data_IF_977948385549
#
_entry.id   IF_977948385549
#
_cell.length_a   1.000
_cell.length_b   1.000
_cell.length_c   1.000
_cell.angle_alpha   90.00
_cell.angle_beta   90.00
_cell.angle_gamma   90.00
#
_symmetry.space_group_name_H-M   'P 1'
#
loop_
_entity.id
_entity.type
_entity.pdbx_description
1 polymer ?
#
# COMPACT_ATOMS: atom_id res chain seq x y z
N UNK A 1 -40.54 -36.22 30.78
CA UNK A 1 -40.41 -34.72 30.28
C UNK A 1 -39.22 -34.44 29.14
N UNK A 2 -39.74 -33.95 28.01
CA UNK A 2 -39.09 -33.14 27.35
C UNK A 2 -37.51 -33.22 26.93
N UNK A 3 -36.95 -33.87 25.87
CA UNK A 3 -37.70 -33.21 24.76
C UNK A 3 -37.08 -33.39 23.21
N UNK A 4 -37.44 -33.58 22.03
CA UNK A 4 -36.77 -33.53 20.55
C UNK A 4 -35.73 -32.74 20.41
N UNK A 5 -34.70 -33.04 19.48
CA UNK A 5 -34.98 -32.73 18.41
C UNK A 5 -33.36 -33.16 17.69
N UNK A 6 -33.12 -34.00 16.36
CA UNK A 6 -33.07 -33.71 15.13
C UNK A 6 -32.17 -32.89 14.64
N UNK A 7 -31.39 -33.19 13.56
CA UNK A 7 -30.73 -32.67 12.27
C UNK A 7 -29.33 -31.86 12.42
N UNK A 8 -28.44 -32.21 11.43
CA UNK A 8 -28.55 -32.44 10.49
C UNK A 8 -27.53 -32.22 9.77
N UNK A 9 -26.95 -33.41 8.39
CA UNK A 9 -25.93 -33.10 7.46
C UNK A 9 -25.71 -31.89 7.10
N UNK A 10 -24.39 -31.46 6.94
CA UNK A 10 -24.13 -30.86 5.48
C UNK A 10 -22.83 -30.60 5.72
N UNK A 11 -21.75 -31.35 5.02
CA UNK A 11 -20.31 -31.10 4.59
C UNK A 11 -20.98 -30.22 3.61
N UNK A 12 -20.30 -29.07 4.24
CA UNK A 12 -20.45 -27.38 3.06
C UNK A 12 -19.06 -27.69 2.83
N UNK A 13 -18.86 -28.41 1.25
CA UNK A 13 -18.22 -27.94 0.70
C UNK A 13 -18.07 -26.46 0.09
N UNK A 14 -17.48 -25.59 0.58
CA UNK A 14 -16.43 -24.77 0.40
C UNK A 14 -15.98 -24.67 -0.98
N UNK A 15 -16.65 -24.43 -2.15
CA UNK A 15 -16.22 -24.37 -3.55
C UNK A 15 -14.47 -23.96 -3.79
N UNK A 16 -14.19 -24.59 -4.36
CA UNK A 16 -12.48 -23.95 -5.28
C UNK A 16 -13.13 -22.58 -5.41
N UNK A 17 -12.70 -21.75 -4.78
CA UNK A 17 -13.13 -19.85 -5.84
C UNK A 17 -12.04 -20.16 -7.08
N UNK A 18 -13.57 -20.03 -7.91
CA UNK A 18 -12.97 -19.63 -9.50
C UNK A 18 -12.34 -18.57 -9.26
N UNK A 19 -11.27 -19.24 -10.81
CA UNK A 19 -9.75 -18.03 -10.92
C UNK A 19 -10.46 -16.89 -10.83
N UNK A 20 -10.26 -15.87 -9.66
CA UNK A 20 -10.61 -14.77 -9.70
C UNK A 20 -9.80 -13.72 -11.31
N UNK A 21 -10.71 -13.50 -12.64
CA UNK A 21 -10.67 -12.26 -13.08
C UNK A 21 -9.25 -11.81 -12.25
N UNK A 22 -8.24 -11.41 -13.50
CA UNK A 22 -6.99 -10.65 -13.54
C UNK A 22 -7.28 -9.20 -13.24
N UNK A 23 -8.02 -8.84 -12.15
CA UNK A 23 -8.35 -7.34 -11.45
C UNK A 23 -7.46 -7.40 -10.17
N UNK A 24 -6.78 -6.64 -9.85
CA UNK A 24 -6.26 -6.77 -8.78
C UNK A 24 -7.21 -6.45 -7.60
N UNK A 25 -6.85 -6.94 -5.82
CA UNK A 25 -7.85 -6.79 -5.04
C UNK A 25 -7.17 -5.45 -4.71
N UNK A 26 -8.33 -4.97 -3.73
CA UNK A 26 -8.35 -3.68 -3.24
C UNK A 26 -8.32 -4.12 -1.62
N UNK A 27 -7.63 -4.04 -0.31
CA UNK A 27 -7.13 -4.69 0.60
C UNK A 27 -7.78 -3.69 2.01
N UNK A 28 -8.51 -3.61 2.69
CA UNK A 28 -8.38 -3.07 3.96
C UNK A 28 -7.86 -3.53 5.21
N UNK A 29 -6.60 -3.09 5.05
CA UNK A 29 -5.20 -3.80 6.19
C UNK A 29 -5.75 -2.97 7.73
N UNK A 30 -5.71 -3.62 8.73
CA UNK A 30 -6.07 -2.99 10.22
C UNK A 30 -4.42 -3.47 10.33
N UNK A 31 -3.55 -1.95 10.73
CA UNK A 31 -2.10 -2.37 11.22
C UNK A 31 -1.95 -2.27 12.65
N UNK A 32 -1.47 -3.13 13.30
CA UNK A 32 -0.82 -3.31 14.72
C UNK A 32 -0.47 -1.57 15.20
N UNK A 33 -0.72 -1.52 16.65
CA UNK A 33 -0.23 0.13 16.93
C UNK A 33 1.06 0.32 16.51
N UNK A 34 1.69 1.59 16.18
CA UNK A 34 2.83 1.92 16.31
C UNK A 34 3.47 2.38 17.26
N UNK A 35 4.72 2.27 17.60
CA UNK A 35 5.42 3.13 18.46
C UNK A 35 6.80 3.41 17.77
N UNK A 36 6.99 4.60 17.22
CA UNK A 36 7.86 5.48 17.05
C UNK A 36 8.96 5.20 18.64
N UNK A 37 10.33 5.85 17.69
CA UNK A 37 11.28 5.83 18.36
C UNK A 37 11.41 6.43 19.91
N UNK A 38 10.42 7.09 19.82
CA UNK A 38 10.33 8.39 21.08
C UNK A 38 9.77 7.52 22.24
N UNK A 39 8.97 6.58 21.81
CA UNK A 39 8.35 5.13 23.03
C UNK A 39 6.83 5.78 22.55
N UNK A 40 6.51 6.85 22.24
CA UNK A 40 4.73 7.41 21.46
C UNK A 40 4.12 5.96 21.64
N UNK A 41 2.60 6.12 21.66
CA UNK A 41 1.88 5.19 21.22
C UNK A 41 0.94 5.35 20.64
N UNK A 42 0.54 5.18 18.82
CA UNK A 42 -0.39 5.68 17.97
C UNK A 42 -1.19 4.45 17.70
N UNK A 43 -2.72 4.60 17.65
CA UNK A 43 -3.30 4.19 17.26
C UNK A 43 -3.88 4.22 15.84
N UNK A 44 -3.34 3.67 14.21
CA UNK A 44 -3.32 4.00 13.17
C UNK A 44 -5.29 3.42 12.43
N UNK A 45 -5.94 4.15 11.84
CA UNK A 45 -7.24 3.46 11.51
C UNK A 45 -6.61 3.06 10.11
N UNK A 46 -7.28 1.75 10.12
CA UNK A 46 -6.62 0.93 8.93
C UNK A 46 -6.75 1.47 7.72
N UNK A 47 -4.78 0.79 6.89
CA UNK A 47 -4.43 1.22 5.41
C UNK A 47 -5.63 0.88 4.44
N UNK A 48 -5.68 1.27 3.13
CA UNK A 48 -5.97 0.77 1.88
C UNK A 48 -5.02 0.35 0.60
N UNK A 49 -4.68 -1.05 0.58
CA UNK A 49 -3.68 -1.59 -0.26
C UNK A 49 -4.29 -2.52 -1.24
N UNK A 50 -3.68 -2.02 -2.85
CA UNK A 50 -3.67 -2.76 -4.11
C UNK A 50 -3.14 -3.55 -4.30
N UNK A 51 -3.66 -4.91 -4.43
CA UNK A 51 -2.33 -6.31 -4.85
C UNK A 51 -3.22 -7.06 -6.23
N UNK A 52 -2.02 -7.55 -6.87
CA UNK A 52 -2.41 -7.90 -7.63
C UNK A 52 -2.33 -9.46 -8.00
N UNK A 53 -1.95 -10.29 -6.96
CA UNK A 53 -2.03 -11.34 -6.72
C UNK A 53 -3.23 -12.18 -5.79
N UNK A 54 -4.15 -12.85 -6.40
CA UNK A 54 -4.85 -13.05 -5.25
C UNK A 54 -4.58 -14.40 -4.24
N UNK A 55 -3.54 -15.67 -5.38
CA UNK A 55 -3.18 -16.82 -4.57
C UNK A 55 -1.49 -16.54 -3.86
N UNK A 56 -1.00 -15.38 -3.82
CA UNK A 56 0.48 -15.13 -2.68
C UNK A 56 -0.41 -14.49 -1.38
N UNK A 57 -1.41 -13.82 -1.45
CA UNK A 57 -2.39 -13.25 -0.45
C UNK A 57 -3.13 -14.82 0.44
N UNK A 58 -3.53 -15.66 -0.49
CA UNK A 58 -4.15 -16.27 0.22
C UNK A 58 -3.38 -17.56 0.68
N UNK A 59 -2.36 -17.81 0.37
CA UNK A 59 -0.66 -18.27 1.21
C UNK A 59 -0.76 -17.54 2.00
N UNK A 60 -0.43 -16.32 2.25
CA UNK A 60 0.01 -15.18 3.38
C UNK A 60 -1.33 -15.15 4.34
N UNK A 61 -2.31 -15.55 4.27
CA UNK A 61 -3.93 -15.71 5.07
C UNK A 61 -3.51 -16.92 5.60
N UNK A 62 -3.30 -18.19 4.66
CA UNK A 62 -3.20 -19.52 5.18
C UNK A 62 -2.26 -19.89 5.93
N UNK A 63 -0.81 -19.21 5.75
CA UNK A 63 0.06 -19.25 6.66
C UNK A 63 -0.02 -18.36 8.31
N UNK A 64 -0.70 -17.10 7.57
CA UNK A 64 -0.49 -16.35 9.11
C UNK A 64 -1.14 -16.97 10.58
N UNK A 65 -0.55 -17.20 11.40
CA UNK A 65 -0.92 -18.02 12.88
C UNK A 65 -2.83 -17.19 13.19
N UNK A 66 -2.90 -18.19 14.13
CA UNK A 66 -4.40 -17.58 14.70
C UNK A 66 -3.75 -16.52 15.46
N UNK A 67 -4.21 -14.94 15.25
CA UNK A 67 -3.48 -13.77 16.32
C UNK A 67 -4.74 -14.18 17.85
N UNK A 68 -3.67 -14.92 18.15
CA UNK A 68 -4.22 -14.38 19.99
C UNK A 68 -4.46 -13.11 20.20
N UNK A 69 -5.36 -12.26 20.54
CA UNK A 69 -5.36 -10.73 21.02
C UNK A 69 -4.50 -10.16 21.78
N UNK A 70 -3.02 -10.23 21.53
CA UNK A 70 -1.86 -9.98 22.24
C UNK A 70 -1.58 -8.87 21.32
N UNK A 71 -1.67 -7.71 21.22
CA UNK A 71 -1.19 -6.15 20.71
C UNK A 71 0.21 -6.61 20.39
N UNK A 72 0.74 -6.53 19.52
CA UNK A 72 1.75 -6.61 18.62
C UNK A 72 2.32 -4.74 18.39
N UNK A 73 3.08 -4.75 18.66
CA UNK A 73 3.62 -3.51 18.34
C UNK A 73 4.76 -3.65 17.60
N UNK A 74 4.50 -2.63 16.73
CA UNK A 74 6.06 -2.69 15.71
C UNK A 74 6.61 -1.30 15.87
N UNK A 75 7.99 -1.57 16.47
CA UNK A 75 9.05 -0.65 16.76
C UNK A 75 9.73 0.08 15.47
N UNK A 76 9.45 0.83 15.20
CA UNK A 76 10.33 1.37 14.23
C UNK A 76 11.36 2.25 14.29
N UNK A 77 12.69 1.89 13.69
CA UNK A 77 13.61 3.31 13.78
C UNK A 77 13.47 4.53 13.58
N UNK A 78 12.01 4.75 13.48
CA UNK A 78 11.72 5.93 12.81
C UNK A 78 10.96 7.07 13.80
N UNK A 79 11.19 8.24 13.84
CA UNK A 79 10.37 9.42 14.96
C UNK A 79 9.56 9.45 14.20
N UNK A 80 8.63 9.82 14.90
CA UNK A 80 6.62 9.73 14.54
C UNK A 80 6.67 11.05 12.95
N UNK A 81 7.57 11.72 13.14
CA UNK A 81 7.51 13.07 12.12
C UNK A 81 8.39 12.17 10.66
N UNK A 82 9.29 11.13 10.83
CA UNK A 82 9.66 10.37 9.97
C UNK A 82 8.41 9.74 9.17
N UNK A 83 7.61 8.87 10.31
CA UNK A 83 6.63 7.96 9.88
C UNK A 83 5.35 8.75 9.00
N UNK A 84 5.35 9.77 9.68
CA UNK A 84 4.08 10.47 8.88
C UNK A 84 4.59 11.01 7.44
N UNK A 85 6.01 11.55 7.21
CA UNK A 85 6.30 11.38 6.06
C UNK A 85 6.21 10.57 5.02
N UNK A 86 6.75 9.49 5.58
CA UNK A 86 7.09 8.26 5.33
C UNK A 86 5.77 7.46 4.30
N UNK A 87 4.60 8.33 5.30
CA UNK A 87 3.37 7.89 5.14
C UNK A 87 2.58 8.77 3.99
N UNK A 88 2.89 9.83 3.72
CA UNK A 88 2.76 10.92 2.90
C UNK A 88 3.28 10.65 1.53
N UNK A 89 4.71 10.28 1.67
CA UNK A 89 5.58 9.78 0.10
C UNK A 89 4.64 8.70 -0.52
N UNK A 90 4.18 7.21 0.21
CA UNK A 90 3.47 6.12 -0.05
C UNK A 90 1.75 6.84 -0.73
N UNK A 91 1.20 7.46 0.27
CA UNK A 91 -0.25 8.29 -0.29
C UNK A 91 0.20 8.57 -2.16
N UNK A 92 1.32 9.85 -1.52
CA UNK A 92 1.59 10.41 -3.13
C UNK A 92 1.68 9.70 -4.33
N UNK A 93 2.66 8.92 -3.95
CA UNK A 93 3.17 7.85 -5.08
C UNK A 93 1.64 6.72 -5.61
N UNK A 94 1.04 6.52 -4.70
CA UNK A 94 -0.35 5.73 -5.17
C UNK A 94 -0.75 6.56 -6.13
N UNK A 95 -1.50 7.87 -5.20
CA UNK A 95 -2.33 8.93 -5.99
C UNK A 95 -2.10 9.22 -7.23
N UNK A 96 -0.68 9.19 -7.59
CA UNK A 96 -0.16 9.55 -9.03
C UNK A 96 -1.20 8.71 -9.95
N UNK A 97 -1.15 7.33 -9.40
CA UNK A 97 -1.18 6.23 -10.25
C UNK A 97 -2.30 6.24 -10.27
N UNK A 98 -3.64 6.25 -9.07
CA UNK A 98 -4.52 6.25 -9.26
C UNK A 98 -5.57 7.38 -9.64
N UNK A 99 -4.56 8.67 -9.83
CA UNK A 99 -5.37 9.77 -10.44
C UNK A 99 -5.25 9.56 -12.08
N UNK A 100 -4.01 9.12 -12.80
CA UNK A 100 -4.50 8.15 -14.33
C UNK A 100 -5.73 7.30 -14.26
N UNK A 101 -5.85 6.72 -13.52
CA UNK A 101 -6.91 5.85 -13.67
C UNK A 101 -8.28 6.87 -13.22
N UNK A 102 -8.41 7.80 -12.54
CA UNK A 102 -9.58 8.40 -11.88
C UNK A 102 -10.18 9.51 -13.91
N UNK A 103 -8.73 9.97 -14.00
CA UNK A 103 -8.97 10.60 -15.34
C UNK A 103 -9.21 9.91 -16.21
N UNK A 104 -8.91 8.67 -16.52
CA UNK A 104 -9.43 7.46 -17.57
C UNK A 104 -8.06 7.63 -18.62
N UNK A 105 -7.16 7.83 -18.33
CA UNK A 105 -6.07 8.19 -19.13
C UNK A 105 -5.83 6.97 -19.97
N UNK A 106 -5.40 6.41 -21.59
CA UNK A 106 -4.73 5.66 -21.48
C UNK A 106 -4.13 4.41 -21.19
N UNK A 107 -4.25 3.35 -21.18
CA UNK A 107 -3.63 2.22 -20.39
C UNK A 107 -2.42 2.09 -20.47
N UNK A 108 -1.70 2.73 -22.22
CA UNK A 108 -0.36 2.78 -21.81
C UNK A 108 0.01 4.07 -21.63
N UNK A 109 -0.54 4.83 -20.69
CA UNK A 109 -0.16 5.88 -20.14
C UNK A 109 -0.24 5.65 -18.49
N UNK A 110 -1.19 5.14 -18.21
CA UNK A 110 -1.46 4.60 -16.88
C UNK A 110 -0.10 3.86 -16.58
N UNK A 111 -0.36 2.87 -17.58
CA UNK A 111 0.96 1.84 -17.20
C UNK A 111 2.27 2.29 -16.99
N UNK A 112 2.90 3.65 -18.00
CA UNK A 112 4.03 4.38 -18.25
C UNK A 112 3.93 5.47 -16.79
N UNK A 113 3.32 5.46 -16.34
CA UNK A 113 2.80 6.51 -14.72
C UNK A 113 3.02 5.12 -13.88
N UNK A 114 2.70 4.16 -13.96
CA UNK A 114 2.57 3.12 -13.32
C UNK A 114 4.14 2.43 -12.97
N UNK A 115 4.72 2.45 -13.90
CA UNK A 115 6.48 1.76 -14.24
C UNK A 115 7.32 2.78 -13.63
N UNK A 116 6.94 4.32 -13.72
CA UNK A 116 7.47 5.04 -13.42
C UNK A 116 7.62 5.52 -11.77
N UNK A 117 6.92 5.09 -11.01
CA UNK A 117 6.77 5.44 -9.41
C UNK A 117 7.39 3.80 -9.24
N UNK A 118 6.77 2.59 -9.56
CA UNK A 118 7.59 1.50 -9.66
C UNK A 118 9.16 1.39 -10.02
N UNK A 119 10.18 2.23 -10.93
CA UNK A 119 11.57 2.48 -10.61
C UNK A 119 11.73 3.69 -9.74
N UNK A 120 11.21 4.63 -9.47
CA UNK A 120 11.73 5.32 -8.65
C UNK A 120 11.98 4.79 -7.18
N UNK A 121 10.76 4.24 -6.92
CA UNK A 121 10.50 3.34 -5.59
C UNK A 121 11.08 2.09 -5.51
N UNK A 122 11.65 1.37 -7.06
CA UNK A 122 13.34 0.56 -6.94
C UNK A 122 14.82 1.07 -6.75
N UNK A 123 14.80 2.49 -6.45
CA UNK A 123 15.86 3.24 -7.18
C UNK A 123 16.89 2.71 -8.08
N UNK A 124 15.87 2.80 -8.93
CA UNK A 124 16.17 2.27 -10.23
C UNK A 124 16.40 3.61 -11.48
N UNK A 125 15.93 4.85 -10.99
CA UNK A 125 15.73 6.87 -10.92
C UNK A 125 15.95 6.88 -9.91
N UNK A 126 16.65 8.40 -10.05
CA UNK A 126 16.70 9.07 -9.13
C UNK A 126 15.34 10.07 -8.97
N UNK A 127 15.24 10.48 -7.80
CA UNK A 127 14.01 11.77 -7.79
C UNK A 127 13.71 12.55 -8.81
N UNK A 128 15.21 13.52 -9.26
CA UNK A 128 14.94 13.98 -10.75
C UNK A 128 14.72 13.75 -11.69
N UNK A 129 14.98 12.64 -12.02
CA UNK A 129 14.54 11.79 -13.22
C UNK A 129 13.15 11.89 -13.20
N UNK A 130 12.63 11.20 -12.29
CA UNK A 130 11.38 10.51 -12.08
C UNK A 130 10.13 12.15 -11.81
N UNK A 131 10.59 13.09 -11.05
CA UNK A 131 9.63 14.68 -11.23
C UNK A 131 10.04 14.96 -13.08
N UNK A 132 11.10 15.04 -13.68
CA UNK A 132 11.15 15.48 -15.01
C UNK A 132 9.83 14.83 -16.55
N UNK A 133 10.63 13.12 -15.64
CA UNK A 133 9.37 12.63 -16.52
C UNK A 133 7.84 12.46 -16.49
N UNK A 134 7.22 12.75 -15.11
CA UNK A 134 6.66 12.52 -14.55
C UNK A 134 5.65 14.16 -15.09
N UNK A 135 6.20 14.92 -14.45
CA UNK A 135 6.00 16.45 -14.97
C UNK A 135 6.25 17.38 -16.68
N UNK A 136 6.37 15.67 -17.16
CA UNK A 136 6.57 16.27 -18.96
C UNK A 136 5.52 15.43 -19.50
N UNK A 137 4.74 14.75 -18.60
CA UNK A 137 3.53 13.34 -19.02
C UNK A 137 2.25 14.15 -19.24
N UNK A 138 1.52 14.62 -19.96
CA UNK A 138 0.03 14.32 -19.56
C UNK A 138 -0.53 13.79 -18.89
N UNK A 139 -1.76 13.84 -17.40
CA UNK A 139 -2.14 14.71 -17.06
C UNK A 139 -1.38 16.08 -16.31
N UNK A 140 -0.16 15.45 -15.99
CA UNK A 140 0.61 16.20 -14.72
C UNK A 140 1.65 17.20 -15.42
N UNK A 141 1.17 17.84 -16.32
CA UNK A 141 2.07 19.11 -16.66
C UNK A 141 2.25 20.04 -15.95
N UNK A 142 3.19 20.55 -15.30
CA UNK A 142 3.31 21.47 -14.46
C UNK A 142 4.71 22.60 -14.78
N UNK A 143 4.32 23.77 -14.35
CA UNK A 143 5.52 24.57 -14.47
C UNK A 143 6.70 24.00 -13.65
N UNK A 144 8.13 24.98 -13.76
CA UNK A 144 9.45 25.05 -13.48
C UNK A 144 9.65 25.69 -11.71
N UNK A 145 8.18 26.02 -11.07
CA UNK A 145 8.25 26.21 -9.65
C UNK A 145 7.42 24.82 -9.09
N UNK A 146 6.74 24.10 -9.95
CA UNK A 146 6.16 22.61 -9.57
C UNK A 146 7.33 21.71 -9.56
N UNK A 147 8.05 21.89 -10.31
CA UNK A 147 9.57 21.09 -10.51
C UNK A 147 10.19 21.25 -9.05
N UNK A 148 10.68 21.95 -8.40
CA UNK A 148 11.64 22.56 -7.74
C UNK A 148 11.08 22.20 -6.03
N UNK A 149 9.71 22.56 -5.93
CA UNK A 149 9.01 21.95 -5.16
C UNK A 149 9.08 20.62 -4.73
N UNK A 150 7.78 19.74 -5.76
CA UNK A 150 8.07 18.30 -5.83
C UNK A 150 9.12 17.64 -6.25
N UNK A 151 10.39 17.94 -6.74
CA UNK A 151 11.87 17.32 -6.20
C UNK A 151 11.84 17.24 -4.86
N UNK A 152 12.10 18.92 -4.31
CA UNK A 152 12.76 18.74 -2.98
C UNK A 152 11.73 17.98 -1.78
N UNK A 153 10.56 17.79 -2.00
CA UNK A 153 10.00 17.19 -1.81
C UNK A 153 9.90 15.38 -1.40
N UNK A 154 10.09 14.96 -2.91
CA UNK A 154 10.53 13.65 -2.88
C UNK A 154 11.68 13.38 -2.54
N UNK A 155 12.50 14.21 -2.06
CA UNK A 155 14.31 13.70 -2.18
C UNK A 155 14.15 13.73 -0.75
N UNK A 156 13.55 14.38 -0.35
CA UNK A 156 13.04 14.59 1.02
C UNK A 156 12.46 13.49 2.02
N UNK A 157 11.31 13.01 1.34
CA UNK A 157 10.78 12.15 1.92
C UNK A 157 10.61 10.68 1.14
N UNK A 158 11.09 10.24 0.50
CA UNK A 158 11.23 8.97 -0.28
C UNK A 158 12.17 7.92 0.91
N UNK A 159 13.63 8.86 1.21
CA UNK A 159 14.27 7.68 2.17
C UNK A 159 13.32 7.56 3.54
N UNK A 160 12.46 8.33 3.94
CA UNK A 160 11.93 7.87 4.96
C UNK A 160 10.53 6.45 4.55
N UNK A 161 10.00 6.99 3.39
CA UNK A 161 9.14 5.88 2.85
C UNK A 161 9.83 4.53 2.74
N UNK A 162 10.83 4.13 1.98
CA UNK A 162 11.68 3.68 1.99
C UNK A 162 12.08 2.50 3.36
N UNK A 163 12.35 3.41 4.71
CA UNK A 163 12.67 3.29 5.90
C UNK A 163 11.92 2.22 6.15
N UNK A 164 10.31 2.74 6.15
CA UNK A 164 8.88 2.80 6.78
C UNK A 164 8.97 1.28 6.10
N UNK A 165 8.74 1.38 5.07
CA UNK A 165 8.87 -0.10 4.35
C UNK A 165 9.48 -1.41 4.70
N UNK A 166 10.49 -1.24 4.65
CA UNK A 166 11.66 -2.62 5.69
C UNK A 166 11.05 -2.72 7.03
N UNK A 167 10.69 -2.23 7.43
CA UNK A 167 9.74 -2.17 8.88
C UNK A 167 8.87 -3.17 9.20
N UNK A 168 7.80 -3.48 7.21
CA UNK A 168 6.53 -3.18 7.61
C UNK A 168 6.35 -5.17 7.04
N UNK A 169 7.61 -5.54 6.11
CA UNK A 169 8.04 -6.84 5.48
C UNK A 169 8.96 -7.77 6.71
#
# INVERSE_FOLDING_TARGET
QSGQKEKGTALEETAPCQALDVRGLILKVEHPPIVPGDGSCVFHEGSIVYSMGAEELTLACALAPPVDKDVVFLSFPLTQEEIFYAQKCHGFLTDVILDSIRQKDPKETTAKVELLVQKLWRLQITAKEFVAELLSSAPFQADGYSYEKLLKWIEFTLPFAWKYSCCVN
#
